data_IF_989054538721
#
_entry.id   IF_989054538721
#
_cell.length_a   1.000
_cell.length_b   1.000
_cell.length_c   1.000
_cell.angle_alpha   90.00
_cell.angle_beta   90.00
_cell.angle_gamma   90.00
#
_symmetry.space_group_name_H-M   'P 1'
#
loop_
_entity.id
_entity.type
_entity.pdbx_description
1 polymer ?
#
# COMPACT_ATOMS: atom_id res chain seq x y z
N UNK A 1 5.87 -38.60 -0.93
CA UNK A 1 5.85 -37.32 -1.21
C UNK A 1 5.99 -35.99 -0.82
N UNK A 2 7.08 -35.84 -1.87
CA UNK A 2 8.24 -34.53 -1.00
C UNK A 2 7.24 -33.13 -1.38
N UNK A 3 6.09 -32.81 -0.04
CA UNK A 3 6.00 -31.57 -0.29
C UNK A 3 7.10 -30.78 -0.09
N UNK A 4 7.03 -29.72 -1.64
CA UNK A 4 7.93 -28.79 -2.04
C UNK A 4 7.46 -28.00 -1.43
N UNK A 5 8.54 -27.39 -0.55
CA UNK A 5 8.61 -26.35 0.54
C UNK A 5 7.89 -25.20 -0.82
N UNK A 6 6.95 -24.28 -0.13
CA UNK A 6 6.62 -23.16 -1.41
C UNK A 6 7.68 -22.37 -1.38
N UNK A 7 7.83 -22.42 -2.57
CA UNK A 7 9.03 -21.29 -3.73
C UNK A 7 8.89 -19.93 -2.88
N UNK A 8 10.02 -19.61 -2.07
CA UNK A 8 10.48 -18.35 -1.36
C UNK A 8 9.77 -17.13 -2.44
N UNK A 9 9.26 -16.16 -2.01
CA UNK A 9 9.19 -15.27 -3.27
C UNK A 9 10.33 -14.65 -2.97
N UNK A 10 11.67 -14.71 -3.96
CA UNK A 10 12.92 -13.74 -4.00
C UNK A 10 12.74 -13.40 -5.32
N UNK A 11 11.96 -11.75 -5.08
CA UNK A 11 12.47 -10.68 -6.58
C UNK A 11 13.74 -10.12 -6.51
N UNK A 12 14.99 -10.14 -6.10
CA UNK A 12 15.53 -9.63 -6.01
C UNK A 12 17.43 -10.78 -5.98
N UNK A 13 17.02 -12.46 -6.42
CA UNK A 13 17.58 -13.55 -6.23
C UNK A 13 18.82 -13.78 -4.49
N UNK A 14 18.43 -12.72 -3.61
CA UNK A 14 19.52 -12.55 -2.48
C UNK A 14 19.05 -13.04 -1.38
N UNK A 15 17.75 -13.86 -1.52
CA UNK A 15 17.25 -14.46 -0.08
C UNK A 15 18.23 -15.14 1.06
N UNK A 16 19.20 -15.82 0.59
CA UNK A 16 20.34 -16.60 0.83
C UNK A 16 20.93 -15.41 1.81
N UNK A 17 21.49 -14.49 1.31
CA UNK A 17 22.71 -13.17 1.78
C UNK A 17 22.00 -12.22 2.47
N UNK A 18 20.70 -11.64 2.11
CA UNK A 18 19.98 -10.38 2.17
C UNK A 18 18.63 -10.58 3.14
N UNK A 19 18.42 -12.38 3.40
CA UNK A 19 17.05 -12.54 4.11
C UNK A 19 15.54 -12.25 3.33
N UNK A 20 14.63 -12.10 3.50
CA UNK A 20 13.41 -12.07 2.55
C UNK A 20 13.29 -10.72 2.24
N UNK A 21 12.89 -10.10 1.06
CA UNK A 21 12.97 -8.78 0.95
C UNK A 21 13.87 -8.26 1.03
N UNK A 22 14.90 -8.74 1.18
CA UNK A 22 16.34 -7.72 1.99
C UNK A 22 16.11 -6.41 3.04
N UNK A 23 15.47 -7.34 3.90
CA UNK A 23 15.02 -6.58 5.09
C UNK A 23 16.29 -5.94 5.85
N UNK A 24 16.32 -4.72 6.66
CA UNK A 24 16.98 -4.23 7.46
C UNK A 24 17.75 -5.06 8.23
N UNK A 25 17.30 -6.39 8.51
CA UNK A 25 18.06 -7.23 9.53
C UNK A 25 18.66 -8.63 9.14
N UNK A 26 18.59 -8.94 7.88
CA UNK A 26 19.03 -10.07 6.75
C UNK A 26 18.06 -11.26 7.55
N UNK A 27 16.33 -10.74 8.46
CA UNK A 27 16.43 -12.08 8.66
C UNK A 27 15.45 -13.09 7.30
N UNK A 28 15.36 -14.09 7.44
CA UNK A 28 14.73 -15.37 6.88
C UNK A 28 13.24 -15.42 7.00
N UNK A 29 13.11 -15.94 8.31
CA UNK A 29 11.95 -16.11 9.00
C UNK A 29 10.68 -15.19 8.37
N UNK A 30 9.24 -15.38 7.97
CA UNK A 30 8.34 -14.92 7.34
C UNK A 30 7.97 -14.73 8.75
N UNK A 31 7.51 -15.24 9.42
CA UNK A 31 6.58 -14.52 11.21
C UNK A 31 7.83 -13.93 11.64
N UNK A 32 9.13 -13.61 11.92
CA UNK A 32 10.01 -12.56 12.33
C UNK A 32 9.89 -11.15 11.62
N UNK A 33 10.27 -11.86 10.09
CA UNK A 33 10.07 -10.09 9.39
C UNK A 33 8.43 -9.46 9.54
N UNK A 34 7.35 -10.06 9.38
CA UNK A 34 5.98 -9.54 9.44
C UNK A 34 6.26 -8.61 10.67
N UNK A 35 6.38 -9.41 11.86
CA UNK A 35 7.03 -8.75 13.18
C UNK A 35 7.17 -7.82 13.42
N UNK A 36 8.47 -7.62 13.16
CA UNK A 36 9.70 -6.52 13.37
C UNK A 36 9.45 -5.61 12.11
N UNK A 37 9.27 -5.62 10.67
CA UNK A 37 8.37 -4.76 9.75
C UNK A 37 6.98 -4.07 10.30
N UNK A 38 6.38 -4.96 10.86
CA UNK A 38 4.95 -4.08 11.70
C UNK A 38 5.65 -3.29 12.85
N UNK A 39 6.53 -3.32 13.60
CA UNK A 39 6.88 -2.68 14.82
C UNK A 39 7.29 -1.13 14.19
N UNK A 40 8.56 -1.54 13.11
CA UNK A 40 8.89 -0.40 12.36
C UNK A 40 7.66 0.29 11.61
N UNK A 41 6.49 -0.17 11.11
CA UNK A 41 5.74 0.65 10.66
C UNK A 41 5.06 1.36 11.70
N UNK A 42 4.78 0.63 12.76
CA UNK A 42 3.88 1.44 13.60
C UNK A 42 4.59 2.70 14.49
N UNK A 43 5.98 2.71 14.26
CA UNK A 43 6.80 3.94 14.67
C UNK A 43 6.70 4.77 13.91
N UNK A 44 6.62 4.53 12.64
CA UNK A 44 6.25 5.73 11.54
C UNK A 44 5.29 5.95 11.83
N UNK A 45 3.81 5.33 11.64
CA UNK A 45 2.22 5.78 11.36
C UNK A 45 1.94 7.29 11.60
N UNK A 46 2.25 7.85 12.71
CA UNK A 46 2.07 9.10 13.28
C UNK A 46 2.31 10.35 12.50
N UNK A 47 3.99 10.07 12.13
CA UNK A 47 4.41 10.88 10.76
C UNK A 47 4.21 10.79 9.85
N UNK A 48 3.60 9.43 8.99
CA UNK A 48 3.03 9.61 7.56
C UNK A 48 1.58 10.14 7.49
N UNK A 49 0.94 9.99 8.52
CA UNK A 49 -0.30 10.67 8.78
C UNK A 49 -0.05 12.08 9.16
N UNK A 50 1.18 12.88 9.30
CA UNK A 50 0.99 13.91 9.47
C UNK A 50 1.47 15.01 7.99
N UNK A 51 2.52 13.95 7.42
CA UNK A 51 2.63 13.90 6.05
C UNK A 51 1.25 14.38 4.89
N UNK A 52 0.44 13.26 5.11
CA UNK A 52 -0.71 13.35 4.49
C UNK A 52 -1.24 14.38 4.73
N UNK A 53 -1.96 14.32 5.44
CA UNK A 53 -2.95 15.75 6.29
C UNK A 53 -2.10 17.18 5.61
N UNK A 54 -0.75 17.25 5.47
CA UNK A 54 -0.24 18.54 5.14
C UNK A 54 -0.08 18.86 3.63
N UNK A 55 -0.66 17.80 2.89
CA UNK A 55 0.03 17.68 1.36
C UNK A 55 -1.54 17.68 0.77
N UNK A 56 -1.12 19.10 -0.34
CA UNK A 56 -2.31 19.70 -0.63
C UNK A 56 -2.81 19.14 -1.60
N UNK A 57 -2.08 18.17 -2.71
CA UNK A 57 -2.83 17.57 -3.77
C UNK A 57 -2.17 15.97 -3.58
N UNK A 58 -2.85 14.57 -3.48
CA UNK A 58 -2.26 13.65 -3.29
C UNK A 58 -2.07 12.87 -4.78
N UNK A 59 -1.19 12.90 -5.24
CA UNK A 59 -0.54 12.99 -6.94
C UNK A 59 0.32 11.27 -6.21
N UNK A 60 0.88 10.17 -7.50
CA UNK A 60 1.49 9.56 -7.56
C UNK A 60 2.77 9.68 -6.60
N UNK A 61 3.66 10.47 -6.86
CA UNK A 61 4.64 11.02 -5.76
C UNK A 61 4.07 11.30 -4.85
N UNK A 62 3.18 11.12 -4.19
CA UNK A 62 2.52 11.07 -2.94
C UNK A 62 2.71 10.20 -2.17
N UNK A 63 2.20 9.17 -2.79
CA UNK A 63 2.18 7.37 -2.53
C UNK A 63 3.09 6.74 -2.33
N UNK A 64 4.00 6.66 -3.37
CA UNK A 64 5.95 6.78 -3.40
C UNK A 64 6.07 7.44 -1.87
N UNK A 65 6.26 8.61 -1.54
CA UNK A 65 6.54 9.05 -0.37
C UNK A 65 6.00 8.70 1.09
N UNK A 66 4.63 8.13 1.08
CA UNK A 66 3.57 7.91 2.11
C UNK A 66 4.39 5.90 2.52
N UNK A 67 4.40 5.75 0.91
CA UNK A 67 5.40 4.28 1.69
C UNK A 67 7.00 4.26 1.81
N UNK A 68 7.36 5.23 1.18
CA UNK A 68 8.69 5.61 1.99
C UNK A 68 8.94 5.63 3.44
N UNK A 69 8.03 6.22 4.04
CA UNK A 69 7.78 7.33 5.27
C UNK A 69 7.47 6.10 6.42
N UNK A 70 6.50 4.94 5.61
CA UNK A 70 5.87 4.24 6.56
C UNK A 70 7.03 3.07 6.53
N UNK A 71 7.85 2.71 5.41
CA UNK A 71 8.60 1.62 5.51
C UNK A 71 9.89 1.79 5.34
N UNK A 72 10.81 2.97 5.62
CA UNK A 72 12.27 3.26 5.39
C UNK A 72 12.74 2.87 6.33
N UNK A 73 12.59 2.44 7.19
CA UNK A 73 13.17 2.07 8.65
C UNK A 73 13.39 0.35 8.51
N UNK A 74 12.69 -0.10 7.33
CA UNK A 74 13.23 -1.50 7.37
C UNK A 74 12.79 -2.22 6.05
N UNK A 75 13.17 -1.65 5.02
CA UNK A 75 13.31 -1.80 3.45
C UNK A 75 14.28 -0.79 2.94
N UNK A 76 14.93 -1.23 2.29
CA UNK A 76 16.03 0.09 1.40
C UNK A 76 15.38 0.85 0.18
N UNK A 77 14.09 -0.48 -0.57
CA UNK A 77 14.08 -0.11 -1.54
C UNK A 77 12.24 0.87 -1.48
N UNK A 78 11.95 1.37 0.30
CA UNK A 78 10.69 1.89 0.02
C UNK A 78 10.37 3.12 -0.48
N UNK A 79 9.55 3.36 -1.28
CA UNK A 79 9.07 4.18 -2.24
C UNK A 79 9.72 4.24 -3.58
N UNK A 80 9.85 3.14 -3.45
CA UNK A 80 10.17 2.46 -5.08
C UNK A 80 9.21 1.18 -5.69
N UNK A 81 8.87 1.69 -6.67
CA UNK A 81 7.39 1.04 -7.16
C UNK A 81 7.61 -0.59 -7.74
N UNK A 82 7.46 -1.46 -8.05
CA UNK A 82 8.25 -2.38 -8.45
C UNK A 82 8.68 -2.11 -10.34
N UNK A 83 8.28 -1.07 -10.66
CA UNK A 83 9.24 -0.48 -12.14
C UNK A 83 10.33 -0.48 -11.55
N UNK A 84 10.70 0.24 -10.94
CA UNK A 84 12.11 0.66 -10.29
C UNK A 84 12.68 -0.32 -9.73
N UNK A 85 12.48 -1.74 -9.27
CA UNK A 85 13.01 -2.70 -8.34
C UNK A 85 12.89 -3.75 -8.54
N UNK A 86 12.03 -4.23 -9.62
CA UNK A 86 11.74 -5.48 -10.59
C UNK A 86 10.77 -5.32 -12.05
N UNK A 87 11.35 -4.38 -12.88
CA UNK A 87 10.51 -4.21 -13.83
C UNK A 87 10.00 -5.23 -14.43
N UNK A 88 10.93 -6.48 -14.73
CA UNK A 88 11.03 -8.08 -15.38
C UNK A 88 9.69 -9.00 -14.66
N UNK A 89 9.46 -8.71 -13.31
CA UNK A 89 8.98 -9.60 -12.83
C UNK A 89 7.25 -8.98 -12.55
N UNK A 90 5.99 -9.84 -13.10
CA UNK A 90 4.55 -9.80 -12.39
C UNK A 90 4.35 -10.46 -11.39
N UNK A 91 4.01 -9.87 -10.88
CA UNK A 91 3.33 -10.41 -9.28
C UNK A 91 1.36 -11.09 -9.06
N UNK A 92 1.33 -11.99 -8.90
CA UNK A 92 -0.26 -12.13 -8.43
C UNK A 92 -0.36 -12.93 -7.67
N UNK A 93 -1.64 -12.39 -6.66
CA UNK A 93 -2.60 -12.95 -5.87
C UNK A 93 -2.60 -14.42 -5.76
N UNK A 94 -2.32 -15.37 -4.89
CA UNK A 94 -3.31 -16.42 -5.10
C UNK A 94 -2.31 -17.76 -6.01
N UNK A 95 -2.78 -19.05 -5.46
CA UNK A 95 -1.81 -20.32 -6.52
C UNK A 95 -2.19 -20.18 -7.58
N UNK A 96 -1.19 -20.45 -8.49
CA UNK A 96 -1.31 -20.55 -10.14
C UNK A 96 -2.41 -21.14 -10.94
N UNK A 97 -2.52 -22.21 -10.24
CA UNK A 97 -4.08 -23.09 -10.47
C UNK A 97 -5.49 -22.50 -9.44
N UNK A 98 -5.32 -21.53 -9.14
CA UNK A 98 -6.63 -21.20 -8.36
C UNK A 98 -7.06 -20.05 -9.16
N UNK A 99 -8.95 -20.84 -9.16
CA UNK A 99 -9.76 -19.51 -9.86
C UNK A 99 -9.73 -18.27 -9.03
N UNK A 100 -9.09 -18.10 -7.89
CA UNK A 100 -8.87 -16.66 -7.35
C UNK A 100 -7.72 -15.91 -7.25
N UNK A 101 -6.92 -16.59 -8.50
CA UNK A 101 -5.49 -15.62 -8.50
C UNK A 101 -5.99 -14.19 -9.41
N UNK A 102 -5.25 -13.78 -8.80
CA UNK A 102 -5.87 -12.30 -9.09
C UNK A 102 -4.07 -11.29 -9.70
N UNK A 103 -4.08 -11.53 -10.90
CA UNK A 103 -2.86 -10.79 -11.80
C UNK A 103 -2.89 -9.33 -11.46
N UNK A 104 -1.62 -8.78 -10.87
CA UNK A 104 -2.02 -7.09 -10.67
C UNK A 104 -1.02 -6.73 -11.77
N UNK A 105 -1.17 -5.50 -12.23
CA UNK A 105 -0.80 -4.44 -12.45
C UNK A 105 0.72 -4.68 -13.26
N UNK A 106 0.89 -4.51 -14.61
CA UNK A 106 2.15 -4.53 -15.53
C UNK A 106 3.16 -3.36 -14.50
N UNK A 107 4.41 -3.56 -14.64
CA UNK A 107 5.24 -2.84 -13.62
C UNK A 107 4.81 -1.27 -14.59
N UNK A 108 5.17 -1.62 -16.16
CA UNK A 108 4.97 0.05 -16.96
C UNK A 108 3.97 0.56 -16.91
N UNK A 109 2.52 -0.16 -16.37
CA UNK A 109 1.48 0.47 -16.17
C UNK A 109 0.71 0.95 -14.65
N UNK A 110 1.23 0.61 -13.61
CA UNK A 110 1.19 0.64 -12.43
C UNK A 110 0.93 2.39 -12.13
N UNK A 111 1.80 3.34 -12.64
CA UNK A 111 1.26 4.41 -12.38
C UNK A 111 0.13 5.08 -13.05
N UNK A 112 0.05 4.53 -14.56
CA UNK A 112 -1.38 5.16 -15.30
C UNK A 112 -2.96 4.39 -14.76
N UNK A 113 -2.55 2.98 -14.32
CA UNK A 113 -3.69 2.43 -13.59
C UNK A 113 -3.87 3.24 -11.88
N UNK A 114 -2.68 3.83 -11.53
CA UNK A 114 -2.66 4.57 -10.20
C UNK A 114 -3.79 5.93 -10.20
N UNK A 115 -2.88 6.69 -11.81
CA UNK A 115 -3.35 8.16 -11.29
C UNK A 115 -4.60 7.73 -12.25
N UNK A 116 -5.42 6.82 -12.97
CA UNK A 116 -6.54 6.61 -13.35
C UNK A 116 -7.77 6.76 -11.85
N UNK A 117 -6.86 6.00 -11.38
CA UNK A 117 -8.13 6.19 -9.67
C UNK A 117 -7.95 7.36 -8.97
N UNK A 118 -6.61 8.07 -8.73
CA UNK A 118 -6.56 9.13 -8.46
C UNK A 118 -7.48 10.62 -9.21
N UNK A 119 -8.12 10.40 -10.44
CA UNK A 119 -8.21 11.55 -11.28
C UNK A 119 -10.00 11.43 -11.04
N UNK A 120 -10.41 9.96 -10.83
CA UNK A 120 -11.76 9.51 -10.30
C UNK A 120 -11.63 10.05 -8.71
N UNK A 121 -11.31 10.08 -7.87
CA UNK A 121 -10.94 10.51 -6.58
C UNK A 121 -10.97 12.12 -6.58
N UNK A 122 -10.52 12.49 -7.13
CA UNK A 122 -10.04 14.45 -7.13
C UNK A 122 -11.76 14.93 -7.67
N UNK A 123 -12.67 14.28 -7.63
CA UNK A 123 -14.05 14.62 -7.51
C UNK A 123 -14.54 13.87 -6.51
N UNK A 124 -15.46 14.91 -5.46
CA UNK A 124 -15.65 14.12 -4.61
C UNK A 124 -17.68 13.77 -4.09
N UNK A 125 -17.54 13.88 -5.42
CA UNK A 125 -19.05 13.43 -5.84
C UNK A 125 -18.77 11.58 -6.26
N UNK A 126 -17.69 11.88 -6.63
CA UNK A 126 -17.38 10.35 -7.54
C UNK A 126 -16.88 9.62 -6.61
N UNK A 127 -15.81 10.36 -5.66
CA UNK A 127 -15.32 9.48 -4.30
C UNK A 127 -16.13 8.84 -3.42
N UNK A 128 -17.06 9.71 -3.13
CA UNK A 128 -18.44 9.27 -2.57
C UNK A 128 -19.28 8.29 -3.07
N UNK A 129 -19.66 8.12 -4.77
CA UNK A 129 -20.50 6.98 -5.31
C UNK A 129 -19.43 5.79 -4.93
N UNK A 130 -18.28 6.03 -5.44
CA UNK A 130 -17.45 4.92 -6.42
C UNK A 130 -16.01 4.54 -5.63
N UNK A 131 -16.04 4.74 -3.96
CA UNK A 131 -15.13 4.51 -3.30
C UNK A 131 -14.48 2.94 -3.13
N UNK A 132 -15.38 2.31 -3.24
CA UNK A 132 -15.05 0.99 -3.08
C UNK A 132 -14.20 0.42 -4.76
N UNK A 133 -15.17 1.24 -5.80
CA UNK A 133 -13.91 0.96 -7.07
C UNK A 133 -12.42 1.88 -7.75
N UNK A 134 -12.87 2.49 -7.00
CA UNK A 134 -11.41 3.44 -6.38
C UNK A 134 -10.36 2.82 -5.37
N UNK A 135 -10.49 2.56 -4.39
CA UNK A 135 -9.92 0.92 -3.89
C UNK A 135 -9.05 -0.39 -4.47
N UNK A 136 -10.30 -0.74 -5.04
CA UNK A 136 -10.00 -1.84 -6.16
C UNK A 136 -9.39 -1.42 -7.01
N UNK A 137 -9.08 -0.28 -8.19
CA UNK A 137 -7.95 0.62 -8.90
C UNK A 137 -6.64 0.67 -8.08
N UNK A 138 -6.48 0.95 -6.79
CA UNK A 138 -5.79 1.38 -6.63
C UNK A 138 -4.93 -0.33 -5.39
N UNK A 139 -5.78 -1.19 -5.17
CA UNK A 139 -5.29 -2.80 -5.15
C UNK A 139 -4.95 -2.99 -6.14
N UNK A 140 -5.53 -3.07 -7.69
CA UNK A 140 -5.24 -3.64 -8.87
C UNK A 140 -3.68 -3.61 -9.06
N UNK A 141 -3.51 -1.91 -8.91
CA UNK A 141 -2.27 -1.11 -9.78
C UNK A 141 -1.01 -1.90 -8.66
N UNK A 142 -1.21 -2.81 -7.42
CA UNK A 142 -0.46 -2.95 -6.71
C UNK A 142 1.21 -2.55 -6.62
N UNK A 143 1.51 -1.15 -6.38
CA UNK A 143 2.42 -0.49 -6.49
C UNK A 143 4.52 -1.23 -6.16
N UNK A 144 4.18 -1.82 -5.16
CA UNK A 144 5.26 -2.40 -4.46
C UNK A 144 5.84 -3.65 -4.16
N UNK A 145 6.58 -3.92 -4.02
CA UNK A 145 6.85 -5.45 -3.10
C UNK A 145 5.83 -5.91 -2.11
N UNK A 146 6.03 -5.16 -1.08
CA UNK A 146 5.24 -5.91 -0.27
C UNK A 146 4.76 -3.62 0.34
N UNK A 147 3.90 -3.60 1.47
CA UNK A 147 3.16 -2.74 1.97
C UNK A 147 2.32 -2.06 0.99
N UNK A 148 1.76 -2.57 0.19
CA UNK A 148 0.71 -2.07 -0.64
C UNK A 148 -1.00 -1.80 0.27
N UNK A 149 -1.19 -2.80 0.64
CA UNK A 149 -2.43 -2.65 1.11
C UNK A 149 -2.63 -1.18 2.63
N UNK A 150 -1.41 -1.69 3.59
CA UNK A 150 -1.43 0.00 4.62
C UNK A 150 -1.14 1.09 3.44
N UNK A 151 0.04 0.64 3.07
CA UNK A 151 0.02 2.65 1.90
C UNK A 151 -1.49 3.22 0.95
N UNK A 152 -2.31 2.17 0.51
CA UNK A 152 -2.92 2.37 -0.03
C UNK A 152 -4.13 2.54 0.72
N UNK A 153 -4.63 1.78 1.92
CA UNK A 153 -5.55 2.12 2.97
C UNK A 153 -5.47 3.49 3.52
N UNK A 154 -4.32 4.26 3.83
CA UNK A 154 -4.06 5.58 4.19
C UNK A 154 -4.14 6.79 3.02
N UNK A 155 -3.75 6.19 2.35
CA UNK A 155 -4.06 7.07 0.84
C UNK A 155 -5.74 7.34 0.94
N UNK A 156 -6.49 5.85 0.41
CA UNK A 156 -7.54 6.14 0.22
C UNK A 156 -8.40 6.82 1.48
N UNK A 157 -8.24 6.53 2.98
CA UNK A 157 -8.57 7.33 3.57
C UNK A 157 -8.77 8.79 3.50
N UNK A 158 -7.45 9.36 3.56
CA UNK A 158 -7.07 11.28 3.15
C UNK A 158 -7.78 11.11 1.89
N UNK A 159 -8.02 10.71 1.20
CA UNK A 159 -9.26 10.64 -0.13
C UNK A 159 -10.64 10.78 0.74
N UNK A 160 -11.25 9.85 1.39
CA UNK A 160 -12.83 9.85 1.81
C UNK A 160 -12.64 11.35 2.38
N UNK A 161 -11.49 11.22 3.39
CA UNK A 161 -11.76 12.60 4.29
C UNK A 161 -11.84 13.51 3.59
N UNK A 162 -11.08 14.51 2.35
CA UNK A 162 -10.74 14.84 2.14
C UNK A 162 -12.20 15.37 0.96
N UNK A 163 -13.10 14.41 0.88
CA UNK A 163 -14.46 14.44 -0.14
C UNK A 163 -15.45 14.16 0.96
N UNK A 164 -15.10 14.34 2.42
CA UNK A 164 -15.67 15.04 3.33
C UNK A 164 -17.14 13.96 4.17
N UNK A 165 -16.36 12.36 4.09
CA UNK A 165 -16.58 11.47 4.80
C UNK A 165 -15.54 10.49 5.61
N UNK A 166 -16.40 9.29 5.89
CA UNK A 166 -14.60 8.27 5.99
C UNK A 166 -15.90 7.27 6.48
N UNK A 167 -14.89 6.54 6.21
CA UNK A 167 -15.08 4.82 6.10
C UNK A 167 -14.44 4.21 7.66
N UNK A 168 -15.02 3.33 8.04
CA UNK A 168 -14.92 2.89 9.75
C UNK A 168 -14.70 2.04 9.14
N UNK A 169 -13.48 1.16 9.32
CA UNK A 169 -12.35 0.07 9.06
C UNK A 169 -12.06 -1.02 10.24
N UNK A 170 -12.37 -0.33 11.01
CA UNK A 170 -12.43 -0.78 12.32
C UNK A 170 -13.86 -1.78 12.65
N UNK A 171 -15.06 -1.70 11.78
CA UNK A 171 -16.09 -3.08 11.69
C UNK A 171 -15.47 -4.13 10.62
N UNK A 172 -14.19 -4.20 10.12
CA UNK A 172 -14.37 -5.13 9.19
C UNK A 172 -13.17 -6.08 9.94
N UNK A 173 -12.89 -5.83 11.09
CA UNK A 173 -11.79 -6.84 12.27
C UNK A 173 -10.45 -6.01 11.73
N UNK A 174 -9.76 -5.88 13.16
CA UNK A 174 -8.56 -5.39 13.57
C UNK A 174 -8.26 -3.65 13.46
N UNK A 175 -8.97 -3.41 14.12
CA UNK A 175 -8.70 -1.70 14.44
C UNK A 175 -7.76 -1.02 14.06
N UNK A 176 -8.18 -0.10 13.27
CA UNK A 176 -7.93 1.58 13.08
C UNK A 176 -8.94 2.13 13.62
N UNK A 177 -8.60 3.37 14.15
CA UNK A 177 -9.39 4.19 14.94
C UNK A 177 -9.35 5.46 14.03
N UNK A 178 -10.15 6.27 13.32
CA UNK A 178 -10.02 7.84 12.29
C UNK A 178 -10.54 8.84 12.89
N UNK A 179 -10.15 9.64 13.07
CA UNK A 179 -10.36 10.54 13.84
C UNK A 179 -11.82 11.19 12.65
N UNK A 180 -12.97 11.68 13.09
CA UNK A 180 -14.14 12.11 13.03
C UNK A 180 -14.02 13.55 12.98
N UNK A 181 -14.66 13.76 11.53
CA UNK A 181 -14.87 15.04 10.69
C UNK A 181 -15.25 15.96 11.31
N UNK A 182 -15.09 17.65 11.94
CA UNK A 182 -15.39 18.67 12.57
C UNK A 182 -15.85 18.58 10.99
N UNK A 183 -17.10 19.48 11.34
CA UNK A 183 -17.80 20.32 10.46
C UNK A 183 -17.64 21.31 10.05
N UNK A 184 -17.20 21.94 8.96
CA UNK A 184 -17.34 23.64 8.97
C UNK A 184 -17.89 24.27 9.53
N UNK A 185 -17.41 25.00 10.54
CA UNK A 185 -18.29 25.91 11.22
C UNK A 185 -18.68 27.08 9.93
N UNK A 186 -19.93 26.97 10.25
CA UNK A 186 -20.28 28.15 9.24
C UNK A 186 -20.06 29.62 9.87
N UNK A 187 -19.01 30.21 8.75
CA UNK A 187 -19.01 31.50 9.21
C UNK A 187 -19.77 32.30 8.57
N UNK A 188 -20.98 32.55 8.82
CA UNK A 188 -21.84 34.02 8.43
C UNK A 188 -22.66 34.08 9.12
#
# INVERSE_FOLDING_TARGET
MNKRSPSVFDPFGTFHSKGYLENATGEKDLEKVKRMEHLAFSARLEQALTMLAATKEITYATVLKTHKALFQDFYHWAGRDRLSTTPDKEISKGDVNSPFRTEFERPEQIRLAFDYGLQLASDQNRMRAKAGTIMGLFAFSHPFLDGNGRTILLIHMELCFRAGFSITWAATADSITIRTPIPPTSGH
#
